data_IF_751936057712
#
_entry.id   IF_751936057712
#
_cell.length_a   1.000
_cell.length_b   1.000
_cell.length_c   1.000
_cell.angle_alpha   90.00
_cell.angle_beta   90.00
_cell.angle_gamma   90.00
#
_symmetry.space_group_name_H-M   'P 1'
#
loop_
_entity.id
_entity.type
_entity.pdbx_description
1 polymer ?
#
# COMPACT_ATOMS: atom_id res chain seq x y z
N UNK A 1 31.94 -9.34 -39.91
CA UNK A 1 30.66 -9.36 -38.50
C UNK A 1 29.59 -8.65 -38.72
N UNK A 2 29.58 -7.49 -39.69
CA UNK A 2 28.27 -6.39 -39.61
C UNK A 2 27.56 -7.52 -40.92
N UNK A 3 28.14 -7.49 -42.07
CA UNK A 3 27.42 -8.48 -43.43
C UNK A 3 26.95 -9.89 -42.61
N UNK A 4 27.16 -10.66 -41.69
CA UNK A 4 26.47 -11.45 -41.54
C UNK A 4 25.62 -11.24 -40.71
N UNK A 5 25.42 -10.46 -39.73
CA UNK A 5 24.15 -9.54 -38.79
C UNK A 5 23.11 -9.11 -39.65
N UNK A 6 23.25 -8.35 -41.33
CA UNK A 6 22.38 -7.75 -41.61
C UNK A 6 21.81 -8.84 -42.69
N UNK A 7 22.62 -10.02 -43.24
CA UNK A 7 21.84 -11.10 -43.71
C UNK A 7 21.14 -12.02 -42.92
N UNK A 8 21.59 -11.75 -41.96
CA UNK A 8 20.18 -12.49 -40.93
C UNK A 8 19.48 -11.62 -40.58
N UNK A 9 19.35 -10.85 -40.54
CA UNK A 9 18.21 -9.34 -40.26
C UNK A 9 17.53 -9.75 -41.08
N UNK A 10 18.42 -9.55 -42.78
CA UNK A 10 17.30 -9.37 -44.36
C UNK A 10 16.36 -10.35 -44.36
N UNK A 11 17.14 -11.50 -43.71
CA UNK A 11 16.28 -13.70 -43.53
C UNK A 11 15.01 -13.51 -42.57
N UNK A 12 15.60 -12.84 -41.32
CA UNK A 12 14.44 -12.79 -40.60
C UNK A 12 13.35 -11.68 -40.86
N UNK A 13 13.55 -10.33 -41.46
CA UNK A 13 12.23 -9.60 -42.15
C UNK A 13 12.00 -10.50 -43.18
N UNK A 14 12.34 -10.95 -43.77
CA UNK A 14 11.38 -11.96 -45.23
C UNK A 14 10.59 -13.25 -44.64
N UNK A 15 11.48 -13.91 -43.89
CA UNK A 15 10.49 -14.88 -42.80
C UNK A 15 9.16 -13.94 -42.38
N UNK A 16 8.99 -13.21 -41.76
CA UNK A 16 8.41 -12.33 -41.20
C UNK A 16 7.07 -12.12 -42.44
N UNK A 17 7.67 -11.22 -43.27
CA UNK A 17 6.81 -10.76 -44.48
C UNK A 17 5.99 -12.30 -45.13
N UNK A 18 6.64 -13.09 -45.63
CA UNK A 18 6.12 -14.54 -45.92
C UNK A 18 5.64 -15.30 -45.42
N UNK A 19 5.65 -15.56 -43.99
CA UNK A 19 4.50 -16.12 -42.90
C UNK A 19 3.80 -15.60 -41.92
N UNK A 20 2.68 -14.13 -42.47
CA UNK A 20 2.40 -13.50 -41.43
C UNK A 20 1.75 -14.18 -40.07
N UNK A 21 0.73 -14.72 -40.42
CA UNK A 21 -0.01 -15.85 -39.55
C UNK A 21 0.49 -16.49 -38.70
N UNK A 22 1.42 -17.20 -38.56
CA UNK A 22 2.21 -17.54 -38.49
C UNK A 22 3.21 -17.00 -36.89
N UNK A 23 3.47 -15.92 -37.41
CA UNK A 23 4.26 -15.65 -36.73
C UNK A 23 3.46 -14.73 -35.63
N UNK A 24 1.94 -13.88 -36.06
CA UNK A 24 1.29 -13.62 -35.27
C UNK A 24 0.82 -14.86 -34.33
N UNK A 25 0.88 -15.78 -34.83
CA UNK A 25 0.31 -16.95 -33.73
C UNK A 25 0.82 -16.94 -32.75
N UNK A 26 2.61 -16.79 -33.25
CA UNK A 26 3.89 -17.57 -32.12
C UNK A 26 3.87 -16.40 -31.27
N UNK A 27 3.62 -14.97 -31.72
CA UNK A 27 3.64 -13.57 -30.94
C UNK A 27 2.55 -13.85 -30.18
N UNK A 28 1.52 -14.37 -30.26
CA UNK A 28 -0.18 -13.98 -29.31
C UNK A 28 0.49 -15.36 -28.45
N UNK A 29 1.11 -16.46 -28.61
CA UNK A 29 1.27 -17.56 -27.69
C UNK A 29 2.36 -17.19 -26.59
N UNK A 30 3.25 -16.24 -27.55
CA UNK A 30 4.15 -15.93 -26.35
C UNK A 30 3.72 -14.73 -25.10
N UNK A 31 3.04 -13.70 -25.86
CA UNK A 31 2.69 -12.92 -24.85
C UNK A 31 1.31 -13.50 -23.78
N UNK A 32 0.79 -14.34 -25.10
CA UNK A 32 -0.44 -15.22 -23.39
C UNK A 32 0.03 -16.02 -22.09
N UNK A 33 1.42 -16.04 -22.22
CA UNK A 33 1.54 -16.65 -20.80
C UNK A 33 1.77 -15.86 -19.69
N UNK A 34 2.68 -14.48 -19.99
CA UNK A 34 3.15 -13.48 -19.40
C UNK A 34 1.58 -12.84 -19.10
N UNK A 35 0.58 -12.51 -19.93
CA UNK A 35 -0.58 -11.69 -19.72
C UNK A 35 -1.47 -12.54 -18.86
N UNK A 36 -1.34 -13.91 -19.04
CA UNK A 36 -2.43 -14.46 -17.79
C UNK A 36 -1.79 -14.72 -16.36
N UNK A 37 -0.59 -13.97 -15.96
CA UNK A 37 -0.38 -13.96 -14.82
C UNK A 37 -0.48 -12.57 -14.11
N UNK A 38 -0.73 -11.84 -15.06
CA UNK A 38 -1.11 -10.38 -14.61
C UNK A 38 -2.02 -10.23 -13.40
N UNK A 39 -3.19 -11.29 -13.16
CA UNK A 39 -3.84 -11.04 -12.18
C UNK A 39 -3.12 -11.57 -10.48
N UNK A 40 -1.94 -12.17 -10.34
CA UNK A 40 -1.35 -12.16 -9.48
C UNK A 40 -0.37 -10.91 -9.34
N UNK A 41 -0.29 -10.07 -9.78
CA UNK A 41 0.71 -9.24 -9.14
C UNK A 41 0.83 -8.68 -7.89
N UNK A 42 1.62 -8.68 -7.01
CA UNK A 42 1.97 -8.90 -6.07
C UNK A 42 2.37 -7.16 -6.12
N UNK A 43 2.55 -6.04 -4.65
CA UNK A 43 2.07 -5.11 -4.96
C UNK A 43 3.08 -4.37 -3.08
N UNK A 44 4.30 -4.49 -3.34
CA UNK A 44 4.86 -4.00 -2.06
C UNK A 44 4.99 -2.55 -2.11
N UNK A 45 4.52 -1.65 -1.02
CA UNK A 45 4.89 -0.78 -0.76
C UNK A 45 5.26 -0.14 0.58
N UNK A 46 6.04 -1.22 1.39
CA UNK A 46 6.63 -1.47 2.27
C UNK A 46 8.43 -0.41 2.52
N UNK A 47 8.97 -0.21 3.47
CA UNK A 47 10.23 0.87 3.47
C UNK A 47 11.07 -0.12 3.52
N UNK A 48 10.49 -1.78 4.18
CA UNK A 48 11.83 -2.91 3.95
C UNK A 48 11.69 -2.85 2.20
N UNK A 49 11.12 -3.21 1.25
CA UNK A 49 11.42 -3.01 -0.01
C UNK A 49 12.33 -2.69 -0.60
N UNK A 50 12.49 -1.23 -0.29
CA UNK A 50 13.89 -0.79 -0.05
C UNK A 50 15.16 -1.38 -0.29
N UNK A 51 15.50 -2.56 0.64
CA UNK A 51 16.56 -3.36 0.92
C UNK A 51 16.91 -4.35 0.71
N UNK A 52 18.03 -4.98 0.36
CA UNK A 52 18.25 -6.40 0.20
C UNK A 52 17.74 -7.14 0.75
N UNK A 53 17.52 -8.64 0.12
CA UNK A 53 16.54 -9.94 1.03
C UNK A 53 17.38 -10.28 1.86
N UNK A 54 18.86 -10.21 1.83
CA UNK A 54 20.15 -10.78 2.29
C UNK A 54 20.28 -9.62 3.55
N UNK A 55 19.95 -8.42 3.56
CA UNK A 55 20.41 -7.85 4.78
C UNK A 55 20.26 -7.71 6.44
N UNK A 56 21.46 -7.86 6.81
CA UNK A 56 21.62 -8.46 8.23
C UNK A 56 20.51 -7.78 9.03
N UNK A 57 20.43 -6.43 8.81
CA UNK A 57 19.42 -5.37 9.79
C UNK A 57 17.41 -6.28 9.03
N UNK A 58 17.47 -6.56 7.59
CA UNK A 58 15.97 -6.61 7.36
C UNK A 58 15.60 -7.74 8.23
N UNK A 59 17.07 -8.87 8.40
CA UNK A 59 16.60 -10.65 8.61
C UNK A 59 16.33 -10.60 10.52
N UNK A 60 17.00 -8.94 10.73
CA UNK A 60 17.04 -8.98 12.53
C UNK A 60 15.40 -8.42 12.61
N UNK A 61 15.09 -7.38 11.68
CA UNK A 61 13.81 -7.16 12.13
C UNK A 61 12.62 -7.96 11.57
N UNK A 62 12.80 -8.95 10.91
CA UNK A 62 11.91 -10.24 10.45
C UNK A 62 11.79 -11.01 11.53
N UNK A 63 12.88 -10.96 11.78
CA UNK A 63 12.69 -12.37 13.44
C UNK A 63 12.29 -11.09 14.52
N UNK A 64 12.25 -10.51 14.92
CA UNK A 64 11.77 -9.71 15.90
C UNK A 64 10.47 -9.64 15.43
N UNK A 65 9.38 -9.21 14.60
CA UNK A 65 8.86 -8.93 14.15
C UNK A 65 7.80 -10.43 14.15
N UNK A 66 8.20 -11.93 13.59
CA UNK A 66 7.69 -13.18 14.30
C UNK A 66 7.20 -13.32 15.13
N UNK A 67 8.54 -12.43 16.12
CA UNK A 67 8.19 -13.53 17.70
C UNK A 67 7.04 -12.05 18.63
N UNK A 68 7.18 -10.95 18.42
CA UNK A 68 6.64 -9.89 19.02
C UNK A 68 5.54 -9.28 18.04
N UNK A 69 4.93 -9.54 16.84
CA UNK A 69 4.50 -8.63 15.95
C UNK A 69 4.97 -7.49 15.52
N UNK A 70 4.10 -7.05 14.73
CA UNK A 70 3.74 -5.52 13.95
C UNK A 70 3.38 -4.48 15.19
N UNK A 71 4.89 -3.09 15.28
CA UNK A 71 4.49 -2.44 16.14
C UNK A 71 4.32 -0.77 15.33
N UNK A 72 3.52 -1.19 14.26
CA UNK A 72 2.62 -0.13 13.19
C UNK A 72 1.01 -0.09 14.31
N UNK A 73 1.47 1.17 14.50
CA UNK A 73 -0.15 2.35 15.36
C UNK A 73 -0.61 3.23 14.39
N UNK A 74 -1.83 3.27 14.28
CA UNK A 74 -2.41 4.45 14.16
C UNK A 74 -2.89 5.65 15.88
N UNK A 75 -2.45 6.54 15.23
CA UNK A 75 -2.62 7.72 15.99
C UNK A 75 -3.45 9.01 15.36
N UNK A 76 -4.50 9.24 16.03
CA UNK A 76 -5.50 9.99 15.70
C UNK A 76 -4.94 11.40 17.14
N UNK A 77 -4.32 12.41 16.42
CA UNK A 77 -4.52 13.94 17.32
C UNK A 77 -5.46 14.64 16.99
N UNK A 78 -5.82 15.33 18.32
CA UNK A 78 -7.38 15.76 18.62
C UNK A 78 -7.33 16.93 19.17
N UNK A 79 -7.44 18.11 18.22
CA UNK A 79 -7.05 19.79 18.67
C UNK A 79 -8.35 20.33 19.32
N UNK A 80 -8.05 20.78 20.26
CA UNK A 80 -9.42 21.63 20.83
C UNK A 80 -8.73 22.71 21.73
N UNK A 81 -8.80 24.07 22.06
CA UNK A 81 -8.58 24.36 22.98
C UNK A 81 -9.27 24.11 24.21
N UNK A 82 -10.09 23.32 24.53
CA UNK A 82 -10.87 23.26 25.53
C UNK A 82 -11.11 21.60 25.91
N UNK A 83 -9.93 20.72 25.36
CA UNK A 83 -10.06 19.27 25.94
C UNK A 83 -9.95 18.95 27.54
N UNK A 84 -10.15 19.85 28.19
CA UNK A 84 -10.24 19.48 29.84
C UNK A 84 -11.54 20.13 30.18
N UNK A 85 -12.69 19.47 29.05
CA UNK A 85 -14.31 20.00 29.27
C UNK A 85 -14.93 19.31 29.20
N UNK A 86 -16.24 18.86 30.03
CA UNK A 86 -17.22 18.16 30.20
C UNK A 86 -17.36 17.85 29.08
N UNK A 87 -17.75 18.69 27.24
CA UNK A 87 -18.30 18.28 26.09
C UNK A 87 -17.17 17.90 25.67
N UNK A 88 -16.30 18.17 25.70
CA UNK A 88 -14.50 17.52 24.49
C UNK A 88 -14.60 15.72 25.73
N UNK A 89 -14.34 15.90 26.68
CA UNK A 89 -14.72 14.57 26.96
C UNK A 89 -15.94 13.46 26.89
N UNK A 90 -16.82 14.03 26.69
CA UNK A 90 -17.90 13.06 26.85
C UNK A 90 -18.20 12.64 24.91
N UNK A 91 -17.27 13.90 23.85
CA UNK A 91 -17.48 13.37 22.88
C UNK A 91 -15.62 12.67 22.21
N UNK A 92 -15.03 12.99 23.08
CA UNK A 92 -13.45 11.89 23.05
C UNK A 92 -14.45 10.31 23.30
N UNK A 93 -14.84 9.95 24.85
CA UNK A 93 -15.59 8.92 24.52
C UNK A 93 -16.60 8.36 23.63
N UNK A 94 -17.16 9.03 23.09
CA UNK A 94 -18.00 8.75 22.05
C UNK A 94 -17.59 7.86 20.49
N UNK A 95 -16.18 8.89 20.41
CA UNK A 95 -15.50 8.79 19.21
C UNK A 95 -14.72 7.32 19.87
N UNK A 96 -14.06 7.52 21.01
CA UNK A 96 -13.25 6.20 21.45
C UNK A 96 -14.28 4.57 21.23
N UNK A 97 -15.30 4.85 22.32
CA UNK A 97 -16.35 3.58 21.70
C UNK A 97 -16.84 3.69 20.17
N UNK A 98 -16.75 4.14 19.43
CA UNK A 98 -16.97 3.86 18.18
C UNK A 98 -16.10 3.71 17.25
N UNK A 99 -15.12 4.48 17.39
CA UNK A 99 -14.15 3.21 16.87
C UNK A 99 -13.62 2.13 17.48
N UNK A 100 -13.86 1.63 18.49
CA UNK A 100 -13.86 0.25 19.23
C UNK A 100 -14.99 -0.46 18.53
N UNK A 101 -15.66 -0.48 18.25
CA UNK A 101 -16.98 -1.13 18.07
C UNK A 101 -17.33 -0.94 16.86
N UNK A 102 -16.83 -0.12 15.48
CA UNK A 102 -16.79 -0.49 14.63
C UNK A 102 -15.82 -0.36 13.47
N UNK A 103 -14.77 -0.51 14.30
CA UNK A 103 -13.34 -0.40 13.18
C UNK A 103 -13.18 -1.93 13.30
N UNK A 104 -13.02 -2.92 11.99
CA UNK A 104 -12.77 -3.87 11.79
C UNK A 104 -10.83 -4.05 12.07
N UNK A 105 -10.59 -5.22 12.63
CA UNK A 105 -9.27 -6.08 12.54
C UNK A 105 -8.82 -4.54 13.70
N UNK A 106 -9.25 -4.49 14.83
CA UNK A 106 -8.59 -3.77 15.79
C UNK A 106 -8.56 -4.49 17.13
N UNK A 107 -7.06 -4.63 17.61
CA UNK A 107 -6.86 -5.33 18.69
C UNK A 107 -7.14 -3.97 20.01
N UNK A 108 -6.33 -3.02 20.09
CA UNK A 108 -6.75 -1.84 21.43
C UNK A 108 -6.87 -0.67 20.81
N UNK A 109 -7.47 0.31 21.70
CA UNK A 109 -7.61 2.08 20.96
C UNK A 109 -7.27 2.35 22.65
N UNK A 110 -6.02 3.23 23.13
CA UNK A 110 -5.77 4.00 23.89
C UNK A 110 -5.88 5.47 24.00
N UNK A 111 -6.55 6.07 24.74
CA UNK A 111 -6.93 7.35 24.72
C UNK A 111 -7.04 7.84 26.02
N UNK A 112 -7.17 9.50 26.46
CA UNK A 112 -7.36 9.86 27.79
C UNK A 112 -8.57 9.01 28.43
N UNK A 113 -9.64 8.64 27.79
CA UNK A 113 -10.36 7.70 28.32
C UNK A 113 -10.88 6.48 29.33
N UNK A 114 -9.67 5.82 28.73
CA UNK A 114 -9.16 4.60 29.29
C UNK A 114 -8.00 4.75 29.04
N UNK A 115 -7.24 5.37 29.38
CA UNK A 115 -5.48 5.62 29.66
C UNK A 115 -5.23 5.50 31.49
N UNK A 116 -4.74 4.15 31.96
CA UNK A 116 -4.37 4.00 32.96
C UNK A 116 -3.55 4.72 33.76
N UNK A 117 -4.25 5.08 35.00
CA UNK A 117 -3.55 6.17 36.35
C UNK A 117 -3.06 5.55 37.10
N UNK A 118 -1.75 5.37 37.29
CA UNK A 118 -0.99 4.00 38.28
C UNK A 118 -0.46 5.14 39.65
N UNK A 119 -0.64 4.96 40.84
CA UNK A 119 -0.62 5.89 41.86
C UNK A 119 -0.13 5.04 43.09
N UNK A 120 0.73 5.60 43.95
CA UNK A 120 1.12 5.01 45.07
C UNK A 120 -0.08 5.58 46.29
N UNK A 121 -1.00 5.00 46.98
CA UNK A 121 -1.63 5.69 47.99
C UNK A 121 -1.12 4.69 49.88
N UNK A 122 -0.05 5.37 50.17
CA UNK A 122 0.37 4.68 51.07
C UNK A 122 0.68 3.25 51.36
N UNK A 123 0.76 2.19 51.32
CA UNK A 123 1.26 0.29 51.52
C UNK A 123 0.55 0.21 50.01
N UNK A 124 -0.18 0.83 49.44
CA UNK A 124 -0.60 0.30 47.78
C UNK A 124 -0.47 0.86 46.90
N UNK A 125 -0.25 0.18 45.31
CA UNK A 125 -0.50 0.69 44.15
C UNK A 125 -1.82 0.30 43.64
N UNK A 126 -2.48 1.72 43.18
CA UNK A 126 -3.88 1.71 42.82
C UNK A 126 -3.56 1.91 41.35
N UNK A 127 -4.19 1.25 40.49
CA UNK A 127 -4.15 1.37 38.67
C UNK A 127 -6.06 1.30 38.91
N UNK A 128 -6.03 2.86 38.05
CA UNK A 128 -7.57 2.66 37.60
C UNK A 128 -7.54 3.03 36.45
N UNK A 129 -8.40 3.62 35.65
CA UNK A 129 -8.27 4.43 34.37
C UNK A 129 -9.11 6.19 35.15
N UNK A 130 -7.92 6.65 33.87
CA UNK A 130 -7.75 8.04 34.53
C UNK A 130 -9.08 9.31 34.68
N UNK A 131 -10.32 8.59 33.75
CA UNK A 131 -11.59 8.83 33.69
C UNK A 131 -12.27 8.33 34.45
N UNK A 132 -11.96 7.42 35.31
CA UNK A 132 -12.90 6.69 36.47
C UNK A 132 -13.06 6.99 37.34
N UNK A 133 -14.03 7.75 38.37
CA UNK A 133 -15.35 7.48 37.51
C UNK A 133 -15.65 8.63 36.56
N UNK A 134 -16.29 8.66 35.78
CA UNK A 134 -16.06 9.77 34.61
C UNK A 134 -16.76 11.46 35.30
N UNK A 135 -16.36 12.19 34.68
CA UNK A 135 -16.00 13.58 35.72
C UNK A 135 -17.40 13.88 34.73
N UNK A 136 -18.08 14.54 36.34
CA UNK A 136 -19.94 14.89 36.01
C UNK A 136 -20.04 16.45 36.35
N UNK A 137 -18.73 17.22 37.04
CA UNK A 137 -18.71 18.09 37.47
C UNK A 137 -17.66 19.36 37.00
N UNK A 138 -17.30 20.29 36.64
CA UNK A 138 -16.55 21.01 36.16
C UNK A 138 -15.37 20.51 36.95
N UNK A 139 -15.18 21.02 38.26
CA UNK A 139 -14.21 20.87 39.15
C UNK A 139 -13.65 19.27 39.42
N UNK A 140 -14.56 17.86 38.74
CA UNK A 140 -13.74 16.70 38.29
C UNK A 140 -13.10 17.01 37.54
N UNK A 141 -13.34 17.36 36.14
CA UNK A 141 -12.51 17.51 35.69
C UNK A 141 -11.07 18.53 35.82
N UNK A 142 -11.39 19.43 36.24
CA UNK A 142 -10.13 20.32 36.79
C UNK A 142 -9.23 19.50 37.47
N UNK A 143 -9.30 18.21 38.08
CA UNK A 143 -8.89 17.59 39.44
C UNK A 143 -8.39 16.33 37.87
N UNK A 144 -8.37 16.13 37.29
CA UNK A 144 -8.09 15.52 36.15
C UNK A 144 -7.25 15.94 35.09
N UNK A 145 -7.42 17.35 34.66
CA UNK A 145 -6.46 17.80 34.24
C UNK A 145 -5.44 18.34 34.89
N UNK A 146 -5.36 18.20 36.41
CA UNK A 146 -3.95 18.27 36.90
C UNK A 146 -3.26 17.35 37.21
N UNK A 147 -4.02 15.80 37.33
CA UNK A 147 -3.23 14.65 37.31
C UNK A 147 -2.63 14.12 36.28
N UNK A 148 -3.15 14.59 34.82
CA UNK A 148 -3.07 14.38 33.73
C UNK A 148 -1.46 15.11 32.86
N UNK A 149 -1.76 16.07 33.49
CA UNK A 149 -0.84 17.15 33.02
C UNK A 149 0.77 17.35 34.09
N UNK A 150 0.63 16.57 35.27
CA UNK A 150 1.68 16.26 36.10
C UNK A 150 2.00 14.97 35.87
N UNK A 151 1.12 13.91 35.03
CA UNK A 151 2.31 12.73 34.58
C UNK A 151 3.15 12.44 33.80
N UNK A 152 4.33 12.48 33.79
CA UNK A 152 5.33 11.72 32.45
C UNK A 152 4.72 11.20 31.83
N UNK A 153 3.97 10.19 32.41
CA UNK A 153 3.48 8.85 31.59
C UNK A 153 2.88 9.17 29.98
N UNK A 154 1.61 10.69 30.42
CA UNK A 154 0.91 11.11 29.66
C UNK A 154 1.20 12.36 28.68
N UNK A 155 2.32 13.31 29.11
CA UNK A 155 3.23 14.62 28.85
C UNK A 155 3.76 14.21 27.31
N UNK A 156 3.70 14.51 25.96
CA UNK A 156 4.40 14.35 24.94
C UNK A 156 3.84 13.27 24.20
N UNK A 157 2.91 12.10 24.85
CA UNK A 157 2.58 10.70 24.67
C UNK A 157 1.32 11.60 24.21
N UNK A 158 0.40 11.37 25.46
CA UNK A 158 -1.50 11.52 24.66
C UNK A 158 -1.79 13.16 25.02
N UNK A 159 -1.13 13.91 25.49
CA UNK A 159 -1.23 15.33 25.93
C UNK A 159 -0.22 15.86 25.31
N UNK A 160 -0.79 17.28 24.55
CA UNK A 160 0.48 17.95 24.27
C UNK A 160 0.75 19.17 25.59
N UNK A 161 1.72 19.74 25.57
CA UNK A 161 2.47 20.40 26.38
C UNK A 161 1.43 22.26 26.72
N UNK A 162 0.90 22.37 25.96
CA UNK A 162 -0.24 23.12 26.09
C UNK A 162 -1.18 23.08 26.55
N UNK A 163 -1.67 21.95 26.56
CA UNK A 163 -3.32 20.75 27.20
C UNK A 163 -4.17 21.38 26.08
N UNK A 164 -3.41 21.42 24.99
CA UNK A 164 -4.31 21.94 23.52
C UNK A 164 -4.85 20.80 22.69
N UNK A 165 -4.26 19.62 22.54
CA UNK A 165 -3.74 18.73 21.92
C UNK A 165 -3.99 17.17 22.70
N UNK A 166 -5.03 16.59 22.05
CA UNK A 166 -4.71 14.71 22.75
C UNK A 166 -4.47 13.92 21.94
N UNK A 167 -4.16 12.88 21.86
CA UNK A 167 -4.16 11.70 20.74
C UNK A 167 -4.51 10.46 21.79
N UNK A 168 -4.83 9.79 20.14
CA UNK A 168 -5.62 8.47 20.70
C UNK A 168 -5.19 7.48 19.73
N UNK A 169 -4.46 6.57 20.49
CA UNK A 169 -3.64 5.12 19.85
C UNK A 169 -4.58 4.41 19.33
N UNK A 170 -4.51 3.78 18.26
CA UNK A 170 -4.88 2.36 17.42
C UNK A 170 -4.28 1.65 17.45
N UNK A 171 -3.94 0.24 17.93
CA UNK A 171 -3.60 -1.13 17.49
C UNK A 171 -4.23 -1.59 16.91
N UNK A 172 -3.88 -2.07 15.51
CA UNK A 172 -4.37 -2.94 15.07
C UNK A 172 -4.09 -4.56 15.04
N UNK A 173 -4.63 -5.63 14.68
CA UNK A 173 -4.43 -6.92 14.69
C UNK A 173 -2.85 -7.14 13.78
N UNK A 174 -1.83 -8.11 14.27
CA UNK A 174 -1.01 -8.57 13.97
C UNK A 174 -1.19 -9.21 12.62
N UNK A 175 -1.93 -9.83 12.73
CA UNK A 175 -2.75 -10.94 11.99
C UNK A 175 -3.73 -10.84 10.96
N UNK A 176 -3.50 -11.30 10.14
CA UNK A 176 -4.92 -11.44 8.97
C UNK A 176 -6.39 -12.52 9.40
N UNK A 177 -7.22 -12.29 9.16
CA UNK A 177 -8.14 -13.16 9.48
C UNK A 177 -8.87 -14.09 8.46
N UNK A 178 -7.92 -13.91 7.12
CA UNK A 178 -8.47 -14.78 6.14
C UNK A 178 -8.07 -16.21 6.43
N UNK A 179 -9.35 -16.62 6.29
CA UNK A 179 -8.91 -18.50 6.77
C UNK A 179 -8.81 -18.77 8.31
N UNK A 180 -9.20 -17.81 8.96
CA UNK A 180 -9.34 -18.09 10.41
C UNK A 180 -10.50 -19.44 10.20
N UNK A 181 -10.20 -20.81 10.80
CA UNK A 181 -11.60 -21.58 11.15
C UNK A 181 -12.17 -20.90 12.61
N UNK A 182 -12.97 -20.40 12.92
CA UNK A 182 -13.46 -19.88 14.03
C UNK A 182 -12.89 -21.16 15.17
N UNK A 183 -11.61 -20.94 16.00
CA UNK A 183 -11.77 -22.16 16.69
C UNK A 183 -12.38 -21.41 18.27
N UNK A 184 -12.67 -22.49 18.80
CA UNK A 184 -13.63 -22.08 19.93
C UNK A 184 -12.37 -21.64 21.07
N UNK A 185 -12.96 -20.57 22.02
CA UNK A 185 -12.16 -19.72 23.02
C UNK A 185 -11.42 -21.51 23.59
N UNK A 186 -12.36 -22.74 24.05
CA UNK A 186 -12.43 -23.34 24.84
C UNK A 186 -11.27 -24.02 24.52
N UNK A 187 -11.41 -24.61 23.13
CA UNK A 187 -9.97 -25.43 21.92
C UNK A 187 -8.46 -24.86 22.93
N UNK A 188 -8.57 -23.34 22.75
CA UNK A 188 -7.54 -22.42 23.22
C UNK A 188 -6.75 -22.57 24.28
N UNK A 189 -7.90 -22.78 25.38
CA UNK A 189 -7.58 -22.88 26.68
C UNK A 189 -7.06 -24.00 27.30
N UNK A 190 -7.38 -25.21 26.37
CA UNK A 190 -7.18 -26.63 26.56
C UNK A 190 -6.00 -26.97 26.61
N UNK A 191 -4.87 -25.98 25.18
CA UNK A 191 -3.80 -26.56 24.93
C UNK A 191 -3.10 -25.95 25.88
N UNK A 192 -2.68 -25.09 26.59
CA UNK A 192 -2.20 -24.47 27.87
C UNK A 192 -2.08 -25.52 28.69
N UNK A 193 -2.75 -26.55 28.93
CA UNK A 193 -2.36 -27.19 30.28
C UNK A 193 -2.30 -28.97 29.93
N UNK A 194 -2.20 -29.45 28.82
CA UNK A 194 -2.03 -30.51 28.53
C UNK A 194 -0.84 -31.27 28.14
N UNK A 195 -0.44 -32.35 28.66
CA UNK A 195 0.56 -32.94 28.75
C UNK A 195 1.00 -33.57 27.46
N UNK A 196 0.12 -33.32 26.71
CA UNK A 196 0.21 -34.01 24.92
C UNK A 196 1.60 -32.80 23.89
N UNK A 197 1.95 -33.75 23.60
CA UNK A 197 2.98 -32.84 22.31
C UNK A 197 2.15 -32.73 21.29
N UNK A 198 1.28 -31.46 21.21
CA UNK A 198 0.69 -30.98 20.26
C UNK A 198 1.74 -30.81 18.97
N UNK A 199 1.43 -31.49 17.54
CA UNK A 199 2.05 -31.31 16.26
C UNK A 199 1.91 -29.95 16.31
N UNK A 200 3.10 -29.16 15.92
CA UNK A 200 2.91 -28.22 15.57
C UNK A 200 2.62 -28.01 13.97
N UNK A 201 1.42 -27.58 14.30
CA UNK A 201 0.75 -26.75 12.70
C UNK A 201 1.21 -25.71 12.64
N UNK A 202 2.06 -25.35 12.89
CA UNK A 202 2.78 -23.64 12.28
C UNK A 202 1.47 -22.90 11.20
N UNK A 203 0.56 -23.23 11.70
CA UNK A 203 -0.55 -21.98 10.93
C UNK A 203 0.99 -20.98 10.88
N UNK A 204 1.15 -20.67 9.52
CA UNK A 204 1.76 -19.34 8.76
C UNK A 204 0.88 -18.13 9.30
N UNK A 205 0.84 -17.95 9.91
CA UNK A 205 -0.56 -16.38 10.08
C UNK A 205 0.22 -15.78 9.13
N UNK A 206 -0.94 -15.03 8.13
CA UNK A 206 -0.44 -13.96 7.32
C UNK A 206 -0.58 -12.72 8.25
N UNK A 207 0.03 -12.06 7.68
CA UNK A 207 -0.03 -10.94 7.91
C UNK A 207 -1.17 -10.10 7.97
N UNK A 208 -1.46 -8.80 8.18
CA UNK A 208 -2.61 -8.40 8.21
C UNK A 208 -2.50 -7.34 6.81
N UNK A 209 -3.23 -7.80 5.49
CA UNK A 209 -3.59 -7.58 4.41
C UNK A 209 -3.03 -6.16 4.11
N UNK A 210 -2.57 -5.88 2.75
CA UNK A 210 -3.12 -4.68 2.33
C UNK A 210 -4.63 -4.00 2.03
N UNK A 211 -5.38 -5.09 1.81
CA UNK A 211 -6.89 -4.63 2.02
C UNK A 211 -7.80 -4.65 3.27
N UNK A 212 -7.45 -5.17 4.04
CA UNK A 212 -8.00 -5.33 5.64
C UNK A 212 -7.13 -3.82 5.92
N UNK A 213 -6.31 -3.67 6.27
CA UNK A 213 -5.62 -2.04 6.45
C UNK A 213 -6.24 -1.07 5.88
N UNK A 214 -6.69 -1.11 4.05
CA UNK A 214 -7.69 -0.29 3.30
C UNK A 214 -8.82 0.00 4.49
N UNK A 215 -9.26 -1.51 4.82
CA UNK A 215 -10.78 -1.34 4.86
C UNK A 215 -10.83 -0.48 6.62
N UNK A 216 -10.13 -0.93 7.21
CA UNK A 216 -9.68 -0.28 8.83
C UNK A 216 -9.66 1.45 8.72
N UNK A 217 -8.81 1.65 7.84
CA UNK A 217 -8.74 3.01 7.76
C UNK A 217 -9.03 3.80 7.06
N UNK A 218 -10.16 3.16 5.67
CA UNK A 218 -11.60 3.91 5.92
C UNK A 218 -12.55 3.78 6.80
N UNK A 219 -12.77 2.83 7.22
CA UNK A 219 -13.91 3.09 8.89
C UNK A 219 -13.39 4.38 9.09
N UNK A 220 -11.96 4.22 10.39
CA UNK A 220 -11.30 5.21 10.78
C UNK A 220 -11.64 7.18 10.12
N UNK A 221 -11.32 7.05 8.97
CA UNK A 221 -11.59 8.00 8.25
C UNK A 221 -13.25 7.93 8.63
N UNK A 222 -13.98 7.63 7.97
CA UNK A 222 -15.59 8.01 7.70
C UNK A 222 -16.26 8.03 9.64
N UNK A 223 -15.55 7.42 10.37
CA UNK A 223 -15.65 7.89 11.72
C UNK A 223 -14.96 9.60 12.05
N UNK A 224 -14.04 9.58 11.81
CA UNK A 224 -12.90 10.60 12.05
C UNK A 224 -13.65 11.70 10.94
N UNK A 225 -14.47 12.08 9.98
CA UNK A 225 -14.85 13.18 9.46
C UNK A 225 -16.25 13.24 9.59
N UNK A 226 -17.08 12.06 10.42
CA UNK A 226 -18.35 12.78 11.54
C UNK A 226 -17.85 13.50 12.10
N UNK A 227 -16.91 13.16 13.17
CA UNK A 227 -16.66 14.11 14.79
C UNK A 227 -15.48 15.41 13.85
N UNK A 228 -15.24 15.77 12.87
CA UNK A 228 -14.67 16.75 12.14
C UNK A 228 -16.08 17.48 11.77
N UNK A 229 -17.20 17.72 11.22
CA UNK A 229 -18.43 17.79 10.80
C UNK A 229 -18.57 18.21 12.32
N UNK A 230 -18.35 17.93 13.39
CA UNK A 230 -18.96 18.11 15.06
C UNK A 230 -17.88 19.31 15.51
N UNK A 231 -17.26 19.66 14.54
CA UNK A 231 -16.25 20.66 14.99
C UNK A 231 -14.62 20.15 15.86
N UNK A 232 -14.48 18.70 16.05
CA UNK A 232 -13.09 18.42 16.19
C UNK A 232 -12.14 18.61 14.99
N UNK A 233 -11.19 19.40 15.67
CA UNK A 233 -10.02 19.31 14.93
C UNK A 233 -9.50 17.86 14.61
N UNK A 234 -9.36 16.42 13.68
CA UNK A 234 -9.22 15.43 14.49
C UNK A 234 -7.60 15.65 12.59
N UNK A 235 -6.73 14.97 13.36
CA UNK A 235 -5.44 14.54 12.68
C UNK A 235 -4.75 13.22 12.45
N UNK A 236 -4.92 12.20 11.47
CA UNK A 236 -4.43 10.84 11.35
C UNK A 236 -3.07 10.90 10.80
N UNK A 237 -2.34 9.73 12.07
CA UNK A 237 -1.14 9.78 11.47
C UNK A 237 -0.69 8.13 11.71
N UNK A 238 0.39 7.81 11.51
CA UNK A 238 1.21 6.78 12.10
C UNK A 238 1.26 5.79 10.72
N UNK A 239 2.06 4.81 11.11
CA UNK A 239 2.65 4.52 9.59
C UNK A 239 1.88 3.74 8.72
N UNK A 240 0.73 2.92 9.39
CA UNK A 240 -0.61 2.18 8.20
C UNK A 240 -1.18 3.64 7.33
N UNK A 241 -1.63 4.68 8.68
CA UNK A 241 -2.13 5.75 7.20
C UNK A 241 -1.59 6.59 6.32
N UNK A 242 0.08 6.68 6.92
CA UNK A 242 0.90 7.41 5.49
C UNK A 242 1.60 6.59 4.40
N UNK A 243 1.03 5.05 4.48
CA UNK A 243 1.57 3.97 3.28
C UNK A 243 0.15 3.88 2.95
N UNK A 244 -1.08 3.72 3.60
CA UNK A 244 -2.00 3.86 2.60
C UNK A 244 -1.94 4.88 2.21
N UNK A 245 -1.93 5.95 2.18
CA UNK A 245 -2.10 7.77 1.53
C UNK A 245 -1.17 7.75 0.29
N UNK A 246 0.49 6.97 0.91
CA UNK A 246 1.16 7.24 -0.08
C UNK A 246 0.68 6.02 -0.96
N UNK A 247 0.35 4.84 -1.31
CA UNK A 247 -0.05 4.18 -1.99
C UNK A 247 -1.77 4.66 -2.95
N UNK A 248 -1.98 5.06 -2.56
CA UNK A 248 -3.22 6.11 -3.14
C UNK A 248 -3.13 6.53 -3.90
N UNK A 249 -2.25 7.75 -3.40
CA UNK A 249 -1.37 8.52 -4.33
C UNK A 249 -0.60 8.29 -5.16
N UNK A 250 0.41 7.00 -5.24
CA UNK A 250 1.23 6.34 -6.30
C UNK A 250 0.41 5.52 -7.24
N UNK A 251 -1.20 5.12 -7.39
CA UNK A 251 -2.29 4.68 -7.90
C UNK A 251 -2.47 5.40 -8.78
N UNK A 252 -2.84 6.69 -8.26
CA UNK A 252 -3.58 7.67 -9.13
C UNK A 252 -2.59 8.43 -9.50
N UNK A 253 -1.32 8.94 -9.10
CA UNK A 253 -0.27 9.73 -10.22
C UNK A 253 -0.11 8.42 -11.21
N UNK A 254 0.54 6.94 -11.20
CA UNK A 254 0.45 6.02 -12.02
C UNK A 254 -0.34 5.91 -13.06
N UNK A 255 -1.58 6.38 -13.00
CA UNK A 255 -2.85 6.20 -13.93
C UNK A 255 -2.69 7.60 -14.68
N UNK A 256 -2.59 8.89 -13.89
CA UNK A 256 -2.67 10.09 -14.54
C UNK A 256 -1.45 10.13 -15.96
N UNK A 257 -0.02 9.48 -14.65
CA UNK A 257 1.04 9.86 -15.96
C UNK A 257 1.15 8.80 -17.04
N UNK A 258 0.09 7.83 -17.21
CA UNK A 258 0.07 6.86 -18.20
C UNK A 258 -1.01 6.97 -19.01
N UNK A 259 -2.07 7.41 -18.98
CA UNK A 259 -2.57 9.11 -19.88
C UNK A 259 -2.44 9.94 -20.50
N UNK A 260 -1.37 10.58 -19.81
CA UNK A 260 -0.47 12.06 -20.20
C UNK A 260 0.16 11.46 -20.94
N UNK A 261 1.22 10.58 -20.58
CA UNK A 261 2.84 10.20 -21.31
C UNK A 261 1.56 9.70 -22.57
N UNK A 262 0.82 8.25 -22.69
CA UNK A 262 0.11 7.87 -23.80
C UNK A 262 -0.43 8.87 -24.75
N UNK A 263 -0.58 10.27 -24.03
CA UNK A 263 -1.51 11.12 -25.37
C UNK A 263 -0.66 11.85 -26.07
N UNK A 264 0.42 12.06 -25.43
CA UNK A 264 1.85 13.00 -25.76
C UNK A 264 2.49 11.89 -26.96
N UNK A 265 2.24 10.88 -26.71
CA UNK A 265 3.08 9.79 -27.48
C UNK A 265 1.99 9.75 -28.84
N UNK A 266 0.58 9.59 -28.69
CA UNK A 266 -0.24 9.71 -29.79
C UNK A 266 -0.31 11.21 -30.73
N UNK A 267 -0.38 12.02 -29.83
CA UNK A 267 -0.18 13.62 -30.50
C UNK A 267 1.21 13.08 -31.38
N UNK A 268 2.66 13.07 -30.75
CA UNK A 268 3.65 13.47 -30.95
C UNK A 268 3.70 12.62 -32.53
N UNK A 269 3.63 10.78 -32.40
CA UNK A 269 3.71 9.97 -33.38
C UNK A 269 2.51 10.67 -34.48
N UNK A 270 1.48 10.47 -34.19
CA UNK A 270 0.77 11.44 -35.20
C UNK A 270 1.25 13.05 -36.09
N UNK A 271 1.86 13.98 -35.66
CA UNK A 271 2.45 14.98 -35.95
C UNK A 271 3.52 14.20 -36.95
N UNK A 272 4.24 13.35 -36.72
CA UNK A 272 5.83 12.74 -37.54
C UNK A 272 5.28 11.71 -38.75
N UNK A 273 4.14 11.04 -38.47
CA UNK A 273 3.48 10.35 -39.66
C UNK A 273 2.63 10.84 -40.01
N UNK A 274 1.61 11.48 -39.76
CA UNK A 274 0.33 12.02 -40.05
C UNK A 274 -0.54 10.94 -40.89
N UNK A 275 -0.29 9.29 -40.11
CA UNK A 275 -1.00 8.61 -41.02
C UNK A 275 -1.36 7.85 -39.93
N UNK A 276 -2.97 6.88 -39.54
CA UNK A 276 -3.42 6.42 -38.28
C UNK A 276 -2.82 5.49 -38.27
N UNK A 277 -2.23 4.26 -39.52
CA UNK A 277 -1.75 2.92 -39.19
C UNK A 277 -0.46 3.58 -38.42
N UNK A 278 0.25 4.56 -39.05
CA UNK A 278 1.75 4.59 -38.21
C UNK A 278 1.91 5.16 -36.76
N UNK A 279 0.53 5.31 -36.40
CA UNK A 279 0.62 5.41 -34.73
C UNK A 279 -0.12 4.59 -34.27
N UNK A 280 -0.54 3.37 -35.16
CA UNK A 280 -1.35 2.16 -34.13
C UNK A 280 -0.43 0.93 -33.87
N UNK A 281 0.76 1.21 -34.82
CA UNK A 281 1.59 -0.01 -34.97
C UNK A 281 2.77 -0.28 -33.52
N UNK A 282 2.85 1.08 -33.27
CA UNK A 282 4.27 1.64 -31.88
C UNK A 282 3.52 1.94 -30.61
N UNK A 283 1.72 1.95 -30.98
CA UNK A 283 1.24 1.60 -29.41
C UNK A 283 1.10 0.32 -29.05
N UNK A 284 0.29 -0.59 -30.20
CA UNK A 284 0.60 -1.58 -29.73
C UNK A 284 2.06 -2.87 -29.26
N UNK A 285 2.76 -2.04 -30.00
CA UNK A 285 4.30 -2.96 -28.90
C UNK A 285 4.54 -2.10 -28.06
N UNK A 286 4.22 -0.90 -27.70
CA UNK A 286 4.28 -0.66 -26.05
C UNK A 286 3.50 -1.02 -25.15
N UNK A 287 2.32 -1.75 -25.60
CA UNK A 287 1.52 -2.37 -24.64
C UNK A 287 1.78 -3.78 -24.38
N UNK A 288 2.20 -4.54 -25.94
CA UNK A 288 2.34 -5.29 -25.21
C UNK A 288 3.84 -5.89 -24.93
N UNK A 289 4.80 -4.99 -24.97
CA UNK A 289 5.80 -5.10 -24.17
C UNK A 289 5.53 -4.59 -22.43
N UNK A 290 4.68 -3.61 -21.74
CA UNK A 290 4.11 -3.38 -20.63
C UNK A 290 3.59 -4.62 -20.56
N UNK A 291 2.67 -5.28 -21.17
CA UNK A 291 1.74 -6.27 -20.65
C UNK A 291 2.36 -7.35 -20.63
N UNK A 292 4.17 -7.52 -21.23
CA UNK A 292 5.11 -9.01 -20.96
C UNK A 292 5.31 -8.54 -20.14
N UNK A 293 5.90 -7.37 -20.16
CA UNK A 293 7.05 -6.88 -18.20
C UNK A 293 6.27 -7.20 -17.21
N UNK A 294 4.85 -6.82 -17.27
CA UNK A 294 4.54 -6.56 -15.87
C UNK A 294 4.14 -8.12 -15.66
N UNK A 295 3.37 -9.10 -16.65
CA UNK A 295 3.33 -10.55 -16.60
C UNK A 295 4.27 -11.30 -15.91
N UNK A 296 5.61 -11.01 -16.56
CA UNK A 296 6.45 -11.85 -16.27
C UNK A 296 7.09 -11.33 -14.79
N UNK A 297 7.05 -10.10 -14.56
CA UNK A 297 7.16 -9.84 -13.15
C UNK A 297 6.14 -10.74 -11.95
N UNK A 298 4.84 -10.89 -11.92
CA UNK A 298 4.02 -11.45 -11.52
C UNK A 298 4.13 -12.94 -12.13
N UNK A 299 4.72 -13.29 -12.81
CA UNK A 299 4.74 -15.05 -12.46
C UNK A 299 6.15 -15.45 -12.11
N UNK A 300 7.16 -14.49 -12.16
CA UNK A 300 8.45 -14.96 -11.41
C UNK A 300 8.33 -14.25 -9.87
N UNK A 301 7.18 -14.03 -9.18
CA UNK A 301 7.03 -13.54 -7.94
C UNK A 301 7.46 -13.04 -7.84
N UNK A 302 8.11 -11.48 -8.49
CA UNK A 302 8.55 -10.12 -8.06
C UNK A 302 7.68 -9.46 -7.99
N UNK A 303 7.06 -8.55 -6.74
CA UNK A 303 6.85 -8.00 -5.99
C UNK A 303 6.69 -6.64 -6.95
N UNK A 304 5.94 -6.04 -7.57
CA UNK A 304 6.17 -4.05 -7.80
C UNK A 304 6.39 -3.43 -6.83
N UNK A 305 7.01 -3.12 -6.44
CA UNK A 305 7.75 -2.28 -5.65
C UNK A 305 7.95 -0.62 -5.97
N UNK A 306 8.11 0.25 -5.25
CA UNK A 306 8.37 1.49 -5.37
C UNK A 306 9.48 2.13 -6.29
N UNK A 307 10.67 1.21 -6.08
CA UNK A 307 12.02 2.14 -6.78
C UNK A 307 11.72 1.01 -7.97
N UNK A 308 10.56 0.41 -8.56
CA UNK A 308 9.85 -0.20 -9.70
C UNK A 308 8.90 0.18 -10.61
N UNK A 309 9.01 1.24 -10.42
CA UNK A 309 8.09 2.06 -10.56
C UNK A 309 8.04 2.87 -11.54
N UNK A 310 9.52 2.95 -12.13
CA UNK A 310 10.22 4.37 -13.01
C UNK A 310 10.70 2.89 -14.07
N UNK A 311 9.86 1.67 -14.54
CA UNK A 311 9.87 0.26 -15.51
C UNK A 311 9.18 1.00 -16.54
N UNK A 312 7.60 1.00 -16.28
CA UNK A 312 7.05 1.54 -17.26
C UNK A 312 6.96 2.88 -18.20
N UNK A 313 7.40 3.83 -17.63
CA UNK A 313 8.13 5.11 -17.96
C UNK A 313 9.28 4.59 -18.91
N UNK A 314 10.22 4.22 -18.64
CA UNK A 314 11.30 3.84 -19.23
C UNK A 314 11.13 2.96 -20.84
N UNK A 315 10.02 1.93 -20.49
CA UNK A 315 9.88 0.68 -21.19
C UNK A 315 9.00 1.84 -22.66
N UNK A 316 8.32 2.61 -22.57
CA UNK A 316 7.48 3.74 -22.99
C UNK A 316 8.44 4.25 -23.62
N UNK A 317 9.31 5.00 -23.29
CA UNK A 317 10.33 6.08 -23.92
C UNK A 317 11.59 5.42 -24.59
N UNK A 318 11.74 3.72 -24.72
CA UNK A 318 12.84 2.97 -25.01
C UNK A 318 12.28 2.63 -26.82
N UNK A 319 10.63 1.82 -26.03
CA UNK A 319 10.05 1.22 -26.83
C UNK A 319 9.53 1.92 -28.46
N UNK A 320 9.02 3.58 -27.90
CA UNK A 320 8.68 4.26 -29.06
C UNK A 320 9.65 4.79 -30.04
N UNK A 321 10.93 5.00 -29.45
CA UNK A 321 12.49 5.20 -30.00
C UNK A 321 12.86 4.18 -31.03
N UNK A 322 12.69 2.92 -30.42
CA UNK A 322 13.41 1.46 -31.48
C UNK A 322 11.94 1.34 -32.24
N UNK A 323 10.59 1.62 -31.89
CA UNK A 323 9.95 2.20 -33.24
C UNK A 323 9.41 2.82 -34.32
N UNK A 324 9.74 3.98 -33.94
CA UNK A 324 9.97 4.98 -34.64
C UNK A 324 11.21 4.98 -35.83
N UNK A 325 12.66 4.98 -35.28
CA UNK A 325 13.10 4.10 -36.18
C UNK A 325 12.85 3.53 -37.32
N UNK A 326 12.18 2.41 -36.64
CA UNK A 326 12.05 1.11 -37.59
C UNK A 326 11.38 1.52 -38.54
N UNK A 327 10.39 2.36 -38.58
CA UNK A 327 8.79 2.82 -39.23
C UNK A 327 9.20 3.51 -40.11
N UNK A 328 10.34 4.72 -39.70
CA UNK A 328 10.52 6.11 -39.96
C UNK A 328 11.56 5.45 -41.29
N UNK A 329 12.12 4.28 -41.67
CA UNK A 329 13.59 3.53 -42.56
C UNK A 329 12.49 2.94 -43.52
N UNK A 330 11.37 2.12 -42.63
CA UNK A 330 10.49 1.51 -43.59
C UNK A 330 9.84 2.49 -44.51
N UNK A 331 8.82 3.55 -44.01
CA UNK A 331 8.24 4.36 -45.01
C UNK A 331 9.18 4.97 -45.89
N UNK A 332 10.54 5.38 -45.76
CA UNK A 332 11.31 6.48 -46.57
C UNK A 332 11.68 5.08 -47.41
N UNK A 333 12.17 3.62 -47.53
CA UNK A 333 12.48 2.92 -48.48
C UNK A 333 11.17 2.82 -49.40
N UNK A 334 9.82 2.51 -48.61
CA UNK A 334 8.85 2.02 -49.14
C UNK A 334 8.45 3.20 -50.15
N UNK A 335 8.65 4.35 -49.98
CA UNK A 335 8.08 5.61 -50.48
C UNK A 335 9.17 5.90 -51.92
N UNK A 336 10.45 5.08 -51.97
CA UNK A 336 11.05 5.34 -52.79
C UNK A 336 11.32 4.25 -53.89
N UNK A 337 11.16 2.95 -53.37
CA UNK A 337 10.96 1.60 -54.20
C UNK A 337 9.47 0.85 -54.30
N UNK A 338 8.42 1.82 -53.79
CA UNK A 338 7.06 1.35 -54.27
C UNK A 338 7.08 -0.23 -54.08
N UNK A 339 8.16 -1.25 -53.08
CA UNK A 339 8.20 -2.29 -53.10
C UNK A 339 7.83 -2.80 -51.59
N UNK A 340 7.31 -3.48 -50.69
CA UNK A 340 7.28 -3.83 -49.78
C UNK A 340 8.38 -4.73 -48.61
N UNK A 341 8.76 -5.44 -49.84
CA UNK A 341 9.73 -6.45 -49.76
C UNK A 341 10.92 -6.12 -49.75
N UNK A 342 11.12 -4.81 -50.75
CA UNK A 342 12.12 -4.35 -50.61
C UNK A 342 12.77 -3.55 -49.42
N UNK A 343 11.77 -2.89 -48.77
CA UNK A 343 11.48 -1.88 -47.88
C UNK A 343 11.44 -2.57 -46.47
N UNK A 344 11.74 -3.81 -46.81
CA UNK A 344 11.91 -4.85 -45.25
C UNK A 344 13.48 -5.01 -45.33
#
# INVERSE_FOLDING_TARGET
MHQKLENLMGRFGSFIHDNPFKVLLILAVLLAFPIAHIPQIKMDTSTEGFMHPDDPVLLTYNKFREQFGRDERIVLAIKDDHIFSIDFLTKLRSLHKEIESDVPYLDDVTSLYNVRNTRGEGDKLITDDLLEPFPSTQADVDKVKERAMASHFYKDLLLSQDGKMTTMVIETDAYSHQGEQEVSVEDEFSDGFGDEATQNSVVNKTFLTDEENHELLDKIHEIADKYRAEGLEIYIAGSPAVNNALKAQMRADMQKFMRITFLIILVFLFVVFRRLSAVFYPLLVILFSLLATVGTMAWTGVAFKLPTQIVPSLLLAVSVGATVHILSIFFDQFNQHGNKKEAL
#
